data_IF_756004154266
#
_entry.id   IF_756004154266
#
_cell.length_a   1.000
_cell.length_b   1.000
_cell.length_c   1.000
_cell.angle_alpha   90.00
_cell.angle_beta   90.00
_cell.angle_gamma   90.00
#
_symmetry.space_group_name_H-M   'P 1'
#
loop_
_entity.id
_entity.type
_entity.pdbx_description
1 polymer ?
#
# COMPACT_ATOMS: atom_id res chain seq x y z
N UNK A 1 3.18 6.18 -1.70
CA UNK A 1 2.54 5.42 -1.25
C UNK A 1 2.50 3.89 -2.12
N UNK A 2 3.06 2.68 -1.37
CA UNK A 2 3.03 1.41 -1.95
C UNK A 2 1.34 0.84 -2.07
N UNK A 3 0.46 0.57 -2.83
CA UNK A 3 -0.33 0.15 -2.95
C UNK A 3 -0.35 -1.05 -2.20
N UNK A 4 -1.42 -1.30 -1.48
CA UNK A 4 -1.82 -2.44 -0.75
C UNK A 4 -1.36 -4.00 -1.43
N UNK A 5 -0.59 -4.52 -0.71
CA UNK A 5 -0.35 -5.86 -1.84
C UNK A 5 -2.01 -6.41 -1.75
N UNK A 6 -2.10 -7.29 -2.65
CA UNK A 6 -3.01 -8.02 -3.13
C UNK A 6 -3.47 -9.60 -1.89
N UNK A 7 -2.25 -9.29 -0.90
CA UNK A 7 -2.49 -10.15 -0.07
C UNK A 7 -2.61 -9.95 1.44
N UNK A 8 -3.50 -8.84 1.53
CA UNK A 8 -4.61 -8.57 2.82
C UNK A 8 -5.37 -9.73 3.14
N UNK A 9 -5.35 -10.83 2.19
CA UNK A 9 -6.57 -12.14 2.86
C UNK A 9 -5.66 -12.80 3.76
N UNK A 10 -4.28 -11.91 4.54
CA UNK A 10 -3.26 -13.36 5.33
C UNK A 10 -4.01 -13.03 7.07
N UNK A 11 -4.99 -12.26 7.18
CA UNK A 11 -5.52 -11.99 8.34
C UNK A 11 -6.66 -12.32 8.55
N UNK A 12 -7.63 -13.04 8.09
CA UNK A 12 -8.78 -13.29 7.96
C UNK A 12 -8.83 -15.20 7.75
N UNK A 13 -7.71 -15.52 7.51
CA UNK A 13 -7.06 -17.20 8.15
C UNK A 13 -7.56 -17.61 9.73
N UNK A 14 -7.30 -16.80 10.54
CA UNK A 14 -7.69 -17.31 11.73
C UNK A 14 -8.94 -17.25 12.48
N UNK A 15 -9.79 -16.61 11.52
CA UNK A 15 -11.72 -16.40 11.79
C UNK A 15 -11.68 -17.83 11.04
N UNK A 16 -10.59 -18.14 9.95
CA UNK A 16 -11.78 -19.59 9.48
C UNK A 16 -11.72 -20.71 10.24
N UNK A 17 -10.42 -20.70 11.10
CA UNK A 17 -10.24 -21.49 12.26
C UNK A 17 -10.76 -22.28 13.20
N UNK A 18 -11.45 -20.86 13.59
CA UNK A 18 -12.65 -20.75 14.55
C UNK A 18 -13.79 -21.29 14.19
N UNK A 19 -14.27 -21.18 13.04
CA UNK A 19 -15.48 -21.37 12.49
C UNK A 19 -15.04 -22.77 12.10
N UNK A 20 -14.38 -23.59 12.06
CA UNK A 20 -14.21 -25.17 11.73
C UNK A 20 -14.84 -25.83 13.19
N UNK A 21 -14.54 -25.50 14.43
CA UNK A 21 -14.80 -25.86 15.89
C UNK A 21 -15.73 -25.11 16.06
N UNK A 22 -16.91 -25.78 15.95
CA UNK A 22 -18.49 -25.42 15.98
C UNK A 22 -18.99 -26.06 17.15
N UNK A 23 -19.50 -25.67 17.95
CA UNK A 23 -19.47 -26.82 19.59
C UNK A 23 -20.70 -27.86 19.79
N UNK A 24 -20.95 -27.80 18.21
CA UNK A 24 -22.26 -28.60 18.11
C UNK A 24 -21.95 -30.44 18.06
N UNK A 25 -20.29 -30.62 18.01
CA UNK A 25 -19.66 -32.03 18.40
C UNK A 25 -19.85 -32.39 19.52
N UNK A 26 -20.12 -30.96 20.73
CA UNK A 26 -19.85 -31.69 22.38
C UNK A 26 -21.06 -31.58 22.86
N UNK A 27 -22.75 -31.77 21.82
CA UNK A 27 -23.75 -31.88 22.47
C UNK A 27 -24.14 -32.94 22.69
N UNK A 28 -23.64 -34.35 22.78
CA UNK A 28 -23.90 -35.57 23.18
C UNK A 28 -23.90 -35.16 24.70
N UNK A 29 -23.51 -34.56 25.25
CA UNK A 29 -23.31 -34.72 26.97
C UNK A 29 -23.66 -33.63 28.12
N UNK A 30 -24.38 -32.62 27.48
CA UNK A 30 -24.70 -31.30 28.70
C UNK A 30 -25.65 -30.90 27.76
N UNK A 31 -26.80 -31.01 28.89
CA UNK A 31 -27.78 -29.52 29.16
C UNK A 31 -27.71 -28.61 28.99
N UNK A 32 -26.64 -28.11 28.58
CA UNK A 32 -26.17 -26.66 28.68
C UNK A 32 -26.68 -25.68 27.34
N UNK A 33 -28.04 -25.26 26.92
CA UNK A 33 -28.47 -24.80 25.60
C UNK A 33 -27.71 -23.57 25.42
N UNK A 34 -26.54 -23.59 24.73
CA UNK A 34 -26.04 -22.74 23.90
C UNK A 34 -26.67 -22.11 23.33
N UNK A 35 -27.03 -20.21 23.44
CA UNK A 35 -27.49 -20.04 22.86
C UNK A 35 -26.72 -20.00 20.88
N UNK A 36 -28.50 -20.21 20.02
CA UNK A 36 -28.10 -20.18 18.93
C UNK A 36 -27.27 -18.48 18.51
N UNK A 37 -26.12 -18.56 17.56
CA UNK A 37 -25.09 -17.80 17.10
C UNK A 37 -26.19 -16.79 16.33
N UNK A 38 -27.29 -17.26 15.85
CA UNK A 38 -28.04 -16.56 14.84
C UNK A 38 -29.49 -16.59 15.13
N UNK A 39 -30.04 -16.20 16.58
CA UNK A 39 -31.48 -16.11 17.30
C UNK A 39 -32.48 -15.80 16.32
N UNK A 40 -32.54 -14.42 15.84
CA UNK A 40 -33.17 -14.01 14.85
C UNK A 40 -33.30 -13.96 13.10
N UNK A 41 -32.91 -15.07 12.92
CA UNK A 41 -32.17 -15.55 11.75
C UNK A 41 -33.37 -15.48 10.89
N UNK A 42 -33.77 -15.33 9.74
CA UNK A 42 -35.39 -15.61 9.15
C UNK A 42 -35.45 -16.87 8.37
N UNK A 43 -34.24 -17.26 8.18
CA UNK A 43 -34.30 -18.92 7.65
C UNK A 43 -34.33 -19.72 9.10
N UNK A 44 -36.06 -21.04 8.76
CA UNK A 44 -36.34 -21.86 9.32
C UNK A 44 -35.16 -22.81 9.67
N UNK A 45 -35.47 -23.12 10.67
CA UNK A 45 -33.83 -24.25 11.01
C UNK A 45 -34.40 -26.01 10.81
N UNK A 46 -33.49 -26.45 10.38
CA UNK A 46 -33.98 -27.76 9.95
C UNK A 46 -33.41 -28.66 10.69
N UNK A 47 -34.56 -29.80 11.00
CA UNK A 47 -33.87 -30.99 11.54
C UNK A 47 -32.74 -31.18 12.13
N UNK A 48 -31.75 -31.51 12.44
CA UNK A 48 -30.44 -31.96 11.87
C UNK A 48 -30.62 -33.15 11.78
N UNK A 49 -30.03 -33.60 10.42
CA UNK A 49 -29.88 -34.73 9.76
C UNK A 49 -28.54 -35.89 10.33
N UNK A 50 -28.28 -35.99 11.50
CA UNK A 50 -27.32 -36.78 12.46
C UNK A 50 -27.63 -37.90 12.82
N UNK A 51 -27.55 -38.84 12.14
CA UNK A 51 -28.53 -40.50 12.56
C UNK A 51 -27.20 -41.94 12.73
N UNK A 52 -25.97 -41.33 12.25
CA UNK A 52 -24.58 -42.39 12.66
C UNK A 52 -24.00 -41.69 13.60
N UNK A 53 -23.63 -42.31 14.62
CA UNK A 53 -22.79 -42.32 15.66
C UNK A 53 -21.67 -42.34 15.20
N UNK A 54 -21.06 -43.38 14.17
CA UNK A 54 -19.88 -43.97 13.04
C UNK A 54 -19.72 -42.22 12.59
N UNK A 55 -20.89 -42.09 11.70
CA UNK A 55 -19.89 -40.59 11.10
C UNK A 55 -19.84 -39.47 11.71
N UNK A 56 -20.76 -39.28 12.64
CA UNK A 56 -20.04 -38.22 14.06
C UNK A 56 -18.72 -38.52 14.31
N UNK A 57 -18.20 -40.01 14.64
CA UNK A 57 -16.96 -40.11 14.99
C UNK A 57 -15.85 -39.31 14.09
N UNK A 58 -16.19 -39.96 12.93
CA UNK A 58 -15.42 -40.22 11.84
C UNK A 58 -14.93 -38.80 11.35
N UNK A 59 -16.40 -37.76 11.22
CA UNK A 59 -16.76 -36.25 10.88
C UNK A 59 -15.46 -35.38 12.06
N UNK A 60 -15.68 -35.71 13.35
CA UNK A 60 -14.85 -35.24 14.07
C UNK A 60 -13.65 -35.45 14.32
N UNK A 61 -13.27 -37.40 14.14
CA UNK A 61 -11.39 -37.16 13.34
C UNK A 61 -10.46 -36.67 12.57
N UNK A 62 -11.72 -35.98 11.60
CA UNK A 62 -10.99 -35.83 10.16
C UNK A 62 -10.81 -34.07 10.18
N UNK A 63 -11.72 -33.01 11.29
CA UNK A 63 -11.64 -32.31 11.48
C UNK A 63 -10.25 -32.24 12.48
N UNK A 64 -9.97 -32.98 13.71
CA UNK A 64 -9.21 -33.11 14.15
C UNK A 64 -8.01 -33.08 13.67
N UNK A 65 -8.00 -34.12 12.39
CA UNK A 65 -6.38 -33.78 11.48
C UNK A 65 -6.24 -32.87 10.85
N UNK A 66 -7.39 -32.48 10.08
CA UNK A 66 -7.28 -30.91 9.47
C UNK A 66 -6.53 -30.30 10.28
N UNK A 67 -7.07 -29.94 11.94
CA UNK A 67 -6.41 -28.98 12.58
C UNK A 67 -4.95 -29.26 13.39
N UNK A 68 -4.81 -30.54 13.17
CA UNK A 68 -3.24 -31.08 13.27
C UNK A 68 -2.60 -30.78 12.05
N UNK A 69 -3.10 -30.18 10.90
CA UNK A 69 -2.24 -29.90 10.09
C UNK A 69 -1.97 -30.63 8.73
N UNK A 70 -2.11 -32.37 9.08
CA UNK A 70 -2.06 -33.20 7.96
C UNK A 70 -3.67 -33.33 7.05
N UNK A 71 -3.21 -32.43 5.95
CA UNK A 71 -3.95 -32.25 5.16
C UNK A 71 -4.12 -33.13 4.09
N UNK A 72 -3.18 -34.10 3.57
CA UNK A 72 -3.80 -35.14 2.96
C UNK A 72 -4.33 -35.93 3.41
N UNK A 73 -4.07 -36.35 4.88
CA UNK A 73 -4.97 -37.36 5.78
C UNK A 73 -6.44 -36.85 5.64
N UNK A 74 -7.00 -35.49 6.07
CA UNK A 74 -7.51 -34.66 6.76
C UNK A 74 -8.32 -35.10 5.10
N UNK A 75 -8.29 -34.84 3.78
CA UNK A 75 -8.84 -34.81 2.43
C UNK A 75 -9.05 -36.16 2.14
N UNK A 76 -8.67 -36.73 2.29
CA UNK A 76 -8.67 -38.41 2.29
C UNK A 76 -10.03 -38.93 3.51
N UNK A 77 -9.76 -38.21 4.21
CA UNK A 77 -11.31 -38.79 5.27
C UNK A 77 -12.07 -38.05 5.17
N UNK A 78 -12.54 -36.75 4.76
CA UNK A 78 -13.60 -36.03 4.34
C UNK A 78 -14.27 -36.49 3.02
N UNK A 79 -13.25 -36.78 1.84
CA UNK A 79 -13.85 -37.34 1.08
C UNK A 79 -14.78 -39.03 1.22
N UNK A 80 -13.82 -39.61 2.05
CA UNK A 80 -15.02 -40.93 1.95
C UNK A 80 -16.07 -40.62 2.97
N UNK A 81 -15.82 -39.60 3.99
CA UNK A 81 -17.12 -39.10 4.23
C UNK A 81 -18.63 -38.82 2.99
N UNK A 82 -17.79 -38.09 2.10
CA UNK A 82 -18.96 -37.47 1.41
C UNK A 82 -19.32 -38.45 0.25
N UNK A 83 -18.54 -39.33 0.12
CA UNK A 83 -18.75 -40.80 -0.95
C UNK A 83 -19.87 -41.20 -0.08
N UNK A 84 -19.44 -41.96 1.22
CA UNK A 84 -20.05 -42.99 1.87
C UNK A 84 -21.23 -42.58 2.66
N UNK A 85 -21.36 -41.76 3.30
CA UNK A 85 -22.33 -41.25 4.49
C UNK A 85 -23.72 -40.78 3.72
N UNK A 86 -24.75 -41.42 4.24
CA UNK A 86 -26.12 -41.18 4.12
C UNK A 86 -26.75 -40.17 4.66
N UNK A 87 -26.20 -39.25 5.71
CA UNK A 87 -26.51 -37.94 6.35
C UNK A 87 -25.70 -37.01 5.72
N UNK A 88 -26.93 -35.86 4.84
CA UNK A 88 -26.46 -34.80 3.97
C UNK A 88 -25.57 -34.08 5.06
N UNK A 89 -26.33 -33.66 6.20
CA UNK A 89 -25.53 -32.62 7.22
C UNK A 89 -23.82 -33.16 7.40
N UNK A 90 -23.74 -34.30 7.14
CA UNK A 90 -22.02 -34.95 7.50
C UNK A 90 -21.81 -34.99 5.89
N UNK A 91 -22.29 -34.78 5.06
CA UNK A 91 -21.63 -34.21 3.59
C UNK A 91 -21.86 -33.15 3.38
N UNK A 92 -22.35 -32.09 3.94
CA UNK A 92 -22.11 -30.85 3.85
C UNK A 92 -21.12 -30.15 4.66
N UNK A 93 -20.62 -31.30 5.69
CA UNK A 93 -19.66 -30.48 6.81
C UNK A 93 -18.40 -31.60 6.31
N UNK A 94 -18.44 -32.01 5.35
CA UNK A 94 -17.02 -33.06 4.87
C UNK A 94 -17.04 -31.61 3.47
N UNK A 95 -17.63 -31.25 2.72
CA UNK A 95 -17.62 -29.59 2.14
C UNK A 95 -16.82 -29.26 2.60
N UNK A 96 -17.40 -28.40 3.65
CA UNK A 96 -16.61 -27.44 4.42
C UNK A 96 -15.09 -27.56 4.65
N UNK A 97 -14.87 -28.75 5.26
CA UNK A 97 -13.22 -28.96 5.33
C UNK A 97 -12.59 -29.24 3.82
N UNK A 98 -13.53 -30.16 3.12
CA UNK A 98 -12.46 -30.04 1.90
C UNK A 98 -12.27 -28.69 1.38
N UNK A 99 -13.25 -27.57 2.01
CA UNK A 99 -13.01 -25.89 1.06
C UNK A 99 -11.48 -25.13 2.00
N UNK A 100 -11.89 -25.58 3.21
CA UNK A 100 -10.56 -25.19 4.06
C UNK A 100 -8.86 -25.56 3.46
N UNK A 101 -9.56 -27.01 3.03
CA UNK A 101 -7.99 -27.60 2.55
C UNK A 101 -7.70 -26.84 1.25
N UNK A 102 -8.35 -26.52 0.37
CA UNK A 102 -8.34 -25.71 -1.39
C UNK A 102 -8.30 -24.10 -0.76
N UNK A 103 -8.24 -23.55 0.12
CA UNK A 103 -8.12 -22.48 0.57
C UNK A 103 -6.95 -22.35 1.14
N UNK A 104 -6.62 -23.07 2.00
CA UNK A 104 -4.75 -23.32 2.06
C UNK A 104 -4.10 -23.51 1.28
N UNK A 105 -4.36 -24.33 0.67
CA UNK A 105 -3.93 -24.57 -1.12
C UNK A 105 -4.04 -23.46 -2.34
N UNK A 106 -4.83 -22.55 -1.98
CA UNK A 106 -4.63 -20.92 -2.42
C UNK A 106 -5.74 -21.24 -3.77
N UNK A 107 -6.42 -22.14 -3.60
CA UNK A 107 -7.26 -22.67 -4.55
C UNK A 107 -8.69 -22.44 -4.05
N UNK A 108 -8.63 -21.13 -4.28
CA UNK A 108 -10.11 -20.22 -3.90
C UNK A 108 -11.41 -20.55 -4.97
N UNK A 109 -10.89 -20.45 -6.35
CA UNK A 109 -12.00 -21.06 -6.90
C UNK A 109 -13.25 -22.45 -6.62
N UNK A 110 -12.18 -23.75 -6.38
CA UNK A 110 -12.45 -24.72 -6.00
C UNK A 110 -12.96 -24.52 -4.35
N UNK A 111 -12.87 -23.94 -3.47
CA UNK A 111 -12.70 -23.56 -2.08
C UNK A 111 -14.42 -23.20 -1.99
N UNK A 112 -14.45 -21.90 -3.15
CA UNK A 112 -15.77 -21.69 -3.34
C UNK A 112 -16.74 -22.47 -3.38
N UNK A 113 -16.90 -23.29 -4.68
CA UNK A 113 -17.55 -24.25 -5.73
C UNK A 113 -17.69 -25.14 -4.29
N UNK A 114 -16.83 -25.45 -3.50
CA UNK A 114 -17.17 -26.47 -2.17
C UNK A 114 -18.51 -26.03 -1.33
N UNK A 115 -17.97 -24.55 -0.82
CA UNK A 115 -18.91 -24.17 -0.01
C UNK A 115 -20.60 -23.74 -0.54
N UNK A 116 -20.61 -23.39 -1.86
CA UNK A 116 -21.68 -23.18 -2.60
C UNK A 116 -22.53 -24.27 -2.76
N UNK A 117 -21.84 -25.61 -3.03
CA UNK A 117 -22.28 -27.18 -3.06
C UNK A 117 -22.69 -27.47 -1.49
N UNK A 118 -22.31 -27.22 -0.10
CA UNK A 118 -22.81 -27.45 1.24
C UNK A 118 -23.93 -26.74 1.36
N UNK A 119 -24.04 -25.01 0.52
CA UNK A 119 -25.04 -24.36 1.45
C UNK A 119 -26.46 -24.73 0.62
N UNK A 120 -26.14 -25.21 -0.67
CA UNK A 120 -27.53 -25.89 -1.57
C UNK A 120 -28.58 -26.59 -1.23
N UNK A 121 -27.94 -27.66 -0.32
CA UNK A 121 -28.72 -28.72 0.33
C UNK A 121 -30.01 -28.38 1.34
N UNK A 122 -29.59 -27.12 1.85
CA UNK A 122 -30.92 -27.05 2.98
C UNK A 122 -30.41 -27.25 4.23
N UNK A 123 -29.35 -28.38 4.41
CA UNK A 123 -29.65 -29.16 5.34
C UNK A 123 -29.50 -29.01 6.90
N UNK A 124 -28.27 -27.76 6.83
CA UNK A 124 -27.16 -26.99 8.17
C UNK A 124 -28.17 -26.47 9.33
N UNK A 125 -27.78 -26.81 9.88
CA UNK A 125 -28.60 -25.42 11.09
C UNK A 125 -27.76 -24.42 11.33
N UNK A 126 -29.16 -23.37 11.38
CA UNK A 126 -28.97 -21.86 11.09
C UNK A 126 -26.75 -21.50 11.66
N UNK A 127 -26.33 -22.01 12.88
CA UNK A 127 -25.34 -21.22 13.17
C UNK A 127 -24.33 -21.75 11.88
N UNK A 128 -24.21 -23.59 11.45
CA UNK A 128 -23.45 -23.89 10.44
C UNK A 128 -23.43 -23.02 9.28
N UNK A 129 -25.06 -22.97 8.64
CA UNK A 129 -25.37 -22.50 7.45
C UNK A 129 -24.68 -20.88 7.26
N UNK A 130 -24.66 -20.34 8.30
CA UNK A 130 -24.91 -18.42 8.69
C UNK A 130 -23.06 -18.65 8.19
N UNK A 131 -22.35 -19.50 9.24
CA UNK A 131 -21.01 -19.54 9.26
C UNK A 131 -20.34 -20.01 7.90
N UNK A 132 -20.90 -21.04 7.51
CA UNK A 132 -20.53 -21.09 6.22
C UNK A 132 -20.55 -20.37 5.08
N UNK A 133 -21.49 -19.46 5.42
CA UNK A 133 -21.90 -18.24 4.31
C UNK A 133 -21.13 -17.41 4.38
N UNK A 134 -20.57 -16.94 5.68
CA UNK A 134 -19.53 -15.98 6.09
C UNK A 134 -18.20 -16.61 5.83
N UNK A 135 -17.94 -17.60 5.85
CA UNK A 135 -16.76 -18.15 5.13
C UNK A 135 -16.86 -18.15 3.72
N UNK A 136 -17.41 -18.44 2.69
CA UNK A 136 -18.20 -18.22 1.44
C UNK A 136 -17.27 -16.66 0.77
N UNK A 137 -18.41 -15.85 1.78
CA UNK A 137 -17.64 -14.42 1.61
C UNK A 137 -16.27 -14.06 1.29
N UNK A 138 -15.85 -14.64 2.85
CA UNK A 138 -14.18 -14.56 2.98
C UNK A 138 -13.43 -14.97 1.55
N UNK A 139 -13.73 -16.64 1.11
CA UNK A 139 -13.01 -17.30 0.41
C UNK A 139 -13.40 -16.60 -1.14
N UNK A 140 -14.48 -15.93 -1.12
CA UNK A 140 -14.78 -14.94 -2.63
C UNK A 140 -13.44 -13.70 -2.67
N UNK A 141 -13.68 -13.49 -1.54
CA UNK A 141 -12.56 -12.34 -1.37
C UNK A 141 -10.94 -12.31 -1.71
N UNK A 142 -10.77 -13.42 -0.92
CA UNK A 142 -9.23 -14.02 -1.38
C UNK A 142 -9.04 -14.39 -2.30
N UNK A 143 -10.26 -14.97 -3.07
CA UNK A 143 -10.26 -15.15 -5.04
C UNK A 143 -10.26 -13.69 -5.69
N UNK A 144 -10.33 -12.39 -5.18
CA UNK A 144 -10.61 -11.59 -6.17
C UNK A 144 -11.64 -11.53 -6.88
N UNK A 145 -13.03 -12.09 -6.21
CA UNK A 145 -14.20 -12.36 -6.95
C UNK A 145 -14.98 -10.97 -5.59
N UNK A 146 -14.56 -10.17 -5.85
CA UNK A 146 -14.96 -9.02 -4.98
C UNK A 146 -16.60 -8.47 -4.71
N UNK A 147 -17.22 -8.47 -5.92
CA UNK A 147 -18.47 -8.37 -6.28
C UNK A 147 -19.22 -9.29 -5.63
N UNK A 148 -18.93 -11.29 -5.76
CA UNK A 148 -19.23 -12.09 -5.33
C UNK A 148 -19.60 -11.96 -3.78
N UNK A 149 -18.28 -11.50 -3.04
CA UNK A 149 -18.35 -11.55 -1.94
C UNK A 149 -19.11 -10.74 -1.16
N UNK A 150 -19.54 -9.77 -1.75
CA UNK A 150 -19.94 -8.26 -1.47
C UNK A 150 -21.93 -8.73 -1.31
N UNK A 151 -22.00 -9.49 -2.20
CA UNK A 151 -23.49 -9.93 -2.57
C UNK A 151 -24.08 -11.39 -1.77
N UNK A 152 -22.53 -12.21 -1.21
CA UNK A 152 -22.56 -13.16 -0.39
C UNK A 152 -22.92 -12.49 1.11
N UNK A 153 -22.05 -10.85 1.57
CA UNK A 153 -22.06 -10.91 2.85
C UNK A 153 -23.63 -10.15 3.10
N UNK A 154 -24.35 -9.27 2.10
CA UNK A 154 -25.72 -8.49 2.01
C UNK A 154 -26.63 -9.96 2.59
N UNK A 155 -26.66 -10.84 1.67
CA UNK A 155 -27.41 -12.27 1.56
C UNK A 155 -27.31 -12.49 3.47
N UNK A 156 -25.81 -12.75 3.62
CA UNK A 156 -25.50 -13.12 5.42
C UNK A 156 -26.64 -12.42 6.33
N UNK A 157 -25.84 -11.11 5.99
CA UNK A 157 -26.73 -9.75 7.13
C UNK A 157 -28.16 -9.88 6.84
N UNK A 158 -29.10 -9.97 5.98
CA UNK A 158 -30.46 -9.98 5.65
C UNK A 158 -30.74 -10.94 6.04
N UNK A 159 -30.21 -11.88 6.09
CA UNK A 159 -31.40 -13.90 6.62
C UNK A 159 -30.63 -13.90 7.42
N UNK A 160 -29.36 -13.64 8.18
CA UNK A 160 -28.79 -14.20 9.33
C UNK A 160 -29.48 -12.90 10.39
N UNK A 161 -30.09 -11.94 9.99
CA UNK A 161 -30.18 -11.15 11.13
C UNK A 161 -28.94 -10.90 12.05
N UNK A 162 -27.59 -10.64 11.25
CA UNK A 162 -26.42 -10.23 12.31
C UNK A 162 -25.74 -8.94 11.71
N UNK A 163 -24.86 -8.75 12.36
CA UNK A 163 -24.14 -7.09 12.13
C UNK A 163 -23.11 -7.69 12.73
N UNK A 164 -22.00 -7.86 12.45
CA UNK A 164 -20.26 -7.82 13.18
C UNK A 164 -19.44 -6.92 12.47
N UNK A 165 -18.16 -6.42 13.11
CA UNK A 165 -17.39 -5.75 12.87
C UNK A 165 -16.72 -6.32 11.56
N UNK A 166 -16.52 -7.18 11.80
CA UNK A 166 -15.41 -7.96 10.56
C UNK A 166 -15.99 -8.28 9.03
N UNK A 167 -17.66 -8.17 9.04
CA UNK A 167 -18.19 -8.18 7.97
C UNK A 167 -18.15 -7.31 7.09
N UNK A 168 -18.44 -6.21 7.83
CA UNK A 168 -18.36 -4.74 7.51
C UNK A 168 -17.19 -4.08 7.23
N UNK A 169 -16.08 -4.26 7.71
CA UNK A 169 -14.60 -4.44 7.26
C UNK A 169 -14.19 -5.25 6.28
N UNK A 170 -14.90 -6.56 6.23
CA UNK A 170 -14.58 -6.93 4.61
C UNK A 170 -15.35 -6.56 3.65
N UNK A 171 -16.29 -5.67 3.88
CA UNK A 171 -17.51 -5.37 2.82
C UNK A 171 -16.25 -4.36 2.67
N UNK A 172 -15.76 -3.68 3.57
CA UNK A 172 -15.11 -2.19 2.72
C UNK A 172 -13.66 -2.49 2.16
N UNK A 173 -12.98 -3.70 2.74
CA UNK A 173 -12.07 -3.56 1.64
C UNK A 173 -12.46 -4.51 0.05
N UNK A 174 -13.80 -4.90 0.04
CA UNK A 174 -14.12 -4.91 -1.12
C UNK A 174 -14.40 -4.04 -2.00
N UNK A 175 -14.91 -3.24 -1.45
CA UNK A 175 -15.44 -1.84 -2.03
C UNK A 175 -14.37 -1.09 -2.09
N UNK A 176 -13.25 -1.00 -1.90
CA UNK A 176 -11.51 -0.39 -1.92
C UNK A 176 -11.76 -1.37 -3.39
N UNK A 177 -11.51 -2.43 -3.22
CA UNK A 177 -11.11 -3.17 -4.19
C UNK A 177 -11.62 -3.04 -5.62
N UNK A 178 -12.58 -2.91 -5.78
CA UNK A 178 -13.62 -2.24 -7.01
C UNK A 178 -13.26 -0.97 -7.23
N UNK A 179 -12.83 -0.01 -6.49
CA UNK A 179 -12.98 1.16 -6.83
C UNK A 179 -13.67 2.06 -6.13
N UNK A 180 -14.55 2.11 -5.45
CA UNK A 180 -15.94 2.25 -4.53
C UNK A 180 -15.56 2.88 -3.03
N UNK A 181 -14.60 3.69 -3.54
CA UNK A 181 -13.87 4.62 -1.75
C UNK A 181 -14.52 5.12 -0.70
N UNK A 182 -15.73 5.90 -1.63
CA UNK A 182 -16.87 6.56 -0.48
C UNK A 182 -17.47 5.17 0.30
N UNK A 183 -17.98 4.57 -0.33
CA UNK A 183 -18.65 3.28 0.15
C UNK A 183 -17.76 2.73 1.08
N UNK A 184 -16.58 2.36 0.75
CA UNK A 184 -15.28 1.45 1.59
C UNK A 184 -15.23 2.35 3.06
N UNK A 185 -14.92 3.79 2.76
CA UNK A 185 -15.01 4.62 4.04
C UNK A 185 -16.18 4.61 5.05
N UNK A 186 -17.30 4.27 4.85
CA UNK A 186 -18.51 3.93 5.28
C UNK A 186 -18.80 2.72 5.83
N UNK A 187 -18.57 1.47 5.08
CA UNK A 187 -18.46 0.32 5.69
C UNK A 187 -17.18 0.35 6.96
N UNK A 188 -16.16 0.61 6.64
CA UNK A 188 -15.05 0.82 7.52
C UNK A 188 -15.16 1.39 9.07
N UNK A 189 -15.67 2.18 8.60
CA UNK A 189 -16.49 3.13 9.43
C UNK A 189 -17.52 2.82 10.55
N UNK A 190 -18.17 1.95 10.03
CA UNK A 190 -19.05 1.16 10.59
C UNK A 190 -18.65 0.24 11.26
N UNK A 191 -17.73 -0.94 10.97
CA UNK A 191 -17.12 -1.66 11.45
C UNK A 191 -16.32 -0.90 12.31
N UNK A 192 -15.72 0.13 12.84
CA UNK A 192 -15.09 0.19 13.62
C UNK A 192 -16.02 0.88 15.00
N UNK A 193 -17.44 1.30 14.41
CA UNK A 193 -18.09 2.10 15.72
C UNK A 193 -18.88 0.40 16.20
N UNK A 194 -18.75 -0.58 15.79
CA UNK A 194 -19.38 -1.87 16.41
C UNK A 194 -18.04 -2.81 16.98
N UNK A 195 -16.84 -2.20 17.48
CA UNK A 195 -16.25 -2.87 18.43
C UNK A 195 -15.80 -1.69 19.18
N UNK A 196 -14.95 -2.13 20.19
CA UNK A 196 -14.08 -0.89 21.03
C UNK A 196 -12.56 -1.18 20.39
N UNK A 197 -12.45 -2.02 20.11
CA UNK A 197 -10.83 -2.71 19.84
C UNK A 197 -10.34 -3.13 17.98
N UNK A 198 -10.92 -1.79 17.11
CA UNK A 198 -10.67 -2.08 15.91
C UNK A 198 -9.14 -2.56 15.45
N UNK A 199 -9.32 -3.31 14.59
CA UNK A 199 -7.98 -4.10 13.75
C UNK A 199 -7.13 -3.16 12.94
N UNK A 200 -6.16 -3.02 13.42
CA UNK A 200 -5.15 -1.95 12.78
C UNK A 200 -5.23 -1.70 11.11
N UNK A 201 -5.78 -3.15 10.25
CA UNK A 201 -5.84 -2.73 9.14
C UNK A 201 -7.01 -2.49 8.41
N UNK A 202 -8.07 -2.03 9.60
CA UNK A 202 -9.05 -1.53 9.14
C UNK A 202 -8.56 0.13 8.63
N UNK A 203 -7.51 0.68 9.49
CA UNK A 203 -6.86 1.94 9.37
C UNK A 203 -6.27 2.39 7.88
N UNK A 204 -5.32 1.26 7.63
CA UNK A 204 -5.13 0.86 6.43
C UNK A 204 -6.30 1.47 4.82
N UNK A 205 -7.20 0.46 5.01
CA UNK A 205 -8.38 1.01 4.44
C UNK A 205 -8.35 2.13 4.04
N UNK A 206 -9.07 2.58 5.16
CA UNK A 206 -9.27 4.04 5.35
C UNK A 206 -8.27 5.01 4.81
N UNK A 207 -7.21 4.84 4.92
CA UNK A 207 -5.93 5.25 4.65
C UNK A 207 -5.82 5.34 3.10
N UNK A 208 -5.75 4.02 2.69
CA UNK A 208 -5.84 4.09 0.96
C UNK A 208 -7.22 4.58 0.36
N UNK A 209 -8.08 4.65 0.96
CA UNK A 209 -9.49 4.83 0.05
C UNK A 209 -9.68 6.72 0.48
N UNK A 210 -8.97 6.95 1.33
CA UNK A 210 -9.26 8.64 1.08
C UNK A 210 -8.18 8.93 0.42
N UNK A 211 -7.02 8.46 0.45
CA UNK A 211 -5.91 8.62 -0.78
C UNK A 211 -6.41 8.49 -2.29
N UNK A 212 -6.93 7.48 -2.70
CA UNK A 212 -7.12 7.27 -3.72
C UNK A 212 -8.99 8.03 -4.02
N UNK A 213 -9.69 8.59 -3.55
CA UNK A 213 -10.20 9.81 -3.29
C UNK A 213 -10.08 10.86 -3.59
N UNK A 214 -8.49 11.34 -3.17
CA UNK A 214 -8.47 12.61 -3.36
C UNK A 214 -8.46 13.19 -1.93
N UNK A 215 -9.11 12.70 -0.90
CA UNK A 215 -9.47 13.77 0.55
C UNK A 215 -7.82 13.53 1.46
N UNK A 216 -6.72 14.92 0.73
CA UNK A 216 -5.29 14.34 1.99
C UNK A 216 -5.95 14.91 2.87
N UNK A 217 -6.79 15.47 3.29
CA UNK A 217 -6.69 16.24 4.52
C UNK A 217 -7.54 15.19 5.47
N UNK A 218 -8.36 14.31 5.47
CA UNK A 218 -8.57 12.92 5.91
C UNK A 218 -7.31 12.26 6.53
N UNK A 219 -6.29 12.05 5.27
CA UNK A 219 -5.47 11.21 5.10
C UNK A 219 -3.80 11.66 6.30
N UNK A 220 -3.61 13.05 6.11
CA UNK A 220 -3.24 13.43 7.39
C UNK A 220 -3.72 13.54 8.35
N UNK A 221 -5.18 13.87 8.98
CA UNK A 221 -5.94 13.60 10.50
C UNK A 221 -5.52 12.35 10.53
N UNK A 222 -5.70 11.41 10.08
CA UNK A 222 -5.74 9.75 10.48
C UNK A 222 -3.93 9.56 10.70
N UNK A 223 -3.28 9.81 10.05
CA UNK A 223 -1.82 9.54 10.16
C UNK A 223 -1.37 10.14 11.60
N UNK A 224 -2.31 11.88 11.90
CA UNK A 224 -1.46 12.27 13.12
C UNK A 224 -1.77 11.91 13.93
N UNK A 225 -3.12 11.27 14.11
CA UNK A 225 -3.84 10.22 15.32
C UNK A 225 -3.09 9.23 15.18
N UNK A 226 -2.96 8.37 14.70
CA UNK A 226 -1.91 7.19 15.00
C UNK A 226 -0.43 7.73 15.21
N UNK A 227 0.38 8.66 14.81
CA UNK A 227 1.16 9.21 15.34
C UNK A 227 0.62 9.46 17.27
N UNK A 228 -0.26 10.33 17.37
CA UNK A 228 -0.11 10.66 18.71
C UNK A 228 -0.88 9.45 19.33
N UNK A 229 -1.19 8.46 19.23
CA UNK A 229 -1.44 7.42 19.86
C UNK A 229 -0.31 6.44 20.25
N UNK A 230 0.73 6.60 19.15
CA UNK A 230 2.15 6.20 19.19
C UNK A 230 3.22 6.86 18.80
N UNK A 231 3.83 7.43 19.63
CA UNK A 231 4.25 8.96 19.60
C UNK A 231 6.23 8.91 19.11
N UNK A 232 6.60 7.59 19.47
CA UNK A 232 7.88 7.37 19.18
C UNK A 232 8.25 6.09 18.53
N UNK A 233 6.82 5.85 17.79
CA UNK A 233 7.25 5.05 16.71
C UNK A 233 7.58 5.40 15.29
N UNK A 234 8.87 5.05 15.03
CA UNK A 234 9.59 5.76 13.51
C UNK A 234 8.77 5.52 12.32
N UNK A 235 7.79 5.02 12.08
CA UNK A 235 7.35 4.57 11.40
C UNK A 235 6.01 5.07 11.14
N UNK A 236 5.42 5.33 12.48
CA UNK A 236 4.51 6.44 11.99
C UNK A 236 4.18 8.03 11.99
N UNK A 237 5.68 8.42 12.57
CA UNK A 237 6.59 9.48 11.86
C UNK A 237 6.58 9.65 10.60
N UNK A 238 7.11 8.66 10.33
CA UNK A 238 7.24 8.61 8.68
C UNK A 238 6.04 8.77 8.07
N UNK A 239 5.22 7.66 8.55
CA UNK A 239 3.75 8.17 7.81
C UNK A 239 2.66 9.29 7.65
N UNK A 240 2.75 9.72 8.87
CA UNK A 240 2.38 11.22 9.04
C UNK A 240 3.04 12.47 8.27
N UNK A 241 4.41 12.50 7.73
CA UNK A 241 5.03 13.27 7.29
C UNK A 241 5.22 12.80 5.69
N UNK A 242 4.69 11.67 5.17
CA UNK A 242 4.56 11.63 4.09
C UNK A 242 3.43 12.01 3.37
N UNK A 243 1.92 11.77 4.54
CA UNK A 243 0.67 12.55 4.26
C UNK A 243 0.93 13.70 4.35
N UNK A 244 1.27 14.13 4.99
CA UNK A 244 1.89 16.15 4.78
C UNK A 244 2.12 16.24 3.68
N UNK A 245 3.49 15.35 3.41
CA UNK A 245 4.08 15.98 1.78
C UNK A 245 2.62 15.84 0.68
N UNK A 246 2.25 14.85 0.49
CA UNK A 246 1.53 14.29 -0.53
C UNK A 246 0.27 15.49 -0.93
N UNK A 247 -0.20 16.30 0.77
CA UNK A 247 -1.32 17.29 1.08
C UNK A 247 -0.29 18.65 0.52
N UNK A 248 0.76 18.76 -0.20
CA UNK A 248 1.78 20.17 0.02
C UNK A 248 1.42 20.63 1.63
N UNK A 249 1.22 20.09 2.50
CA UNK A 249 1.63 20.73 3.51
C UNK A 249 3.10 20.77 4.29
N UNK A 250 3.80 21.21 3.24
CA UNK A 250 5.53 21.50 3.66
C UNK A 250 5.89 21.92 5.28
N UNK A 251 4.81 23.11 5.74
CA UNK A 251 5.48 23.58 6.68
C UNK A 251 4.56 22.86 8.03
N UNK A 252 3.78 22.14 7.89
CA UNK A 252 3.62 21.38 9.08
C UNK A 252 4.53 19.88 9.12
N UNK A 253 5.06 19.53 8.01
CA UNK A 253 5.73 18.18 7.60
C UNK A 253 7.09 18.95 8.33
N UNK A 254 7.93 19.99 8.15
CA UNK A 254 9.03 20.49 8.85
C UNK A 254 8.92 20.43 10.07
N UNK A 255 7.66 20.87 10.90
CA UNK A 255 7.27 21.20 11.95
C UNK A 255 7.43 19.86 12.82
N UNK A 256 6.62 19.26 12.26
CA UNK A 256 6.90 17.22 12.95
C UNK A 256 8.04 16.82 13.28
N UNK A 257 8.73 16.89 11.86
CA UNK A 257 10.45 16.31 11.88
C UNK A 257 11.34 17.32 12.99
N UNK A 258 11.24 18.29 12.53
CA UNK A 258 11.90 19.22 14.32
C UNK A 258 11.77 19.00 15.53
N UNK A 259 10.58 19.02 15.78
CA UNK A 259 9.65 18.39 16.84
C UNK A 259 10.28 17.41 16.94
N UNK A 260 10.52 16.09 16.22
CA UNK A 260 11.55 14.50 16.49
C UNK A 260 12.44 15.37 16.84
N UNK A 261 13.36 15.76 16.22
CA UNK A 261 14.92 16.15 16.05
C UNK A 261 14.99 16.80 17.15
N UNK A 262 14.53 17.96 17.66
CA UNK A 262 14.47 18.44 19.29
C UNK A 262 14.48 17.42 20.64
N UNK A 263 13.72 16.31 19.72
CA UNK A 263 13.71 15.69 21.42
C UNK A 263 14.69 14.47 21.04
N UNK A 264 15.50 14.47 20.54
CA UNK A 264 16.66 13.64 19.44
C UNK A 264 16.04 12.10 18.86
N UNK A 265 14.90 12.60 18.62
CA UNK A 265 14.45 11.07 18.53
C UNK A 265 14.67 10.70 16.37
N UNK A 266 15.39 11.42 15.61
CA UNK A 266 15.58 11.69 14.40
C UNK A 266 17.32 10.85 14.84
N UNK A 267 17.38 9.75 14.05
CA UNK A 267 18.74 8.75 14.00
C UNK A 267 18.79 7.98 13.17
N UNK A 268 18.12 8.00 11.75
CA UNK A 268 18.59 7.13 10.89
C UNK A 268 18.80 7.99 9.67
N UNK A 269 19.59 8.22 8.64
CA UNK A 269 20.21 9.02 7.72
C UNK A 269 18.44 8.86 6.79
N UNK A 270 17.42 8.10 6.93
CA UNK A 270 16.55 8.58 5.76
C UNK A 270 15.78 9.58 6.51
N UNK A 271 15.55 9.78 8.12
CA UNK A 271 15.01 10.82 8.68
C UNK A 271 15.83 12.45 8.25
N UNK A 272 17.27 12.19 8.32
CA UNK A 272 17.82 13.55 8.01
C UNK A 272 17.94 13.55 6.47
N UNK A 273 17.87 12.93 5.77
CA UNK A 273 17.81 13.15 4.17
C UNK A 273 16.22 13.49 4.06
N UNK A 274 15.32 13.09 4.77
CA UNK A 274 13.73 13.34 4.46
C UNK A 274 13.52 15.15 5.15
N UNK A 275 14.01 15.12 6.18
CA UNK A 275 13.75 16.64 6.79
C UNK A 275 14.63 17.51 6.01
N UNK A 276 16.17 17.60 5.44
CA UNK A 276 16.59 17.90 4.61
C UNK A 276 16.00 18.26 3.38
N UNK A 277 15.39 16.92 2.73
CA UNK A 277 14.54 17.23 1.00
C UNK A 277 13.02 18.28 1.38
N UNK A 278 12.79 18.22 2.80
CA UNK A 278 11.69 19.15 2.95
C UNK A 278 11.72 20.29 3.05
N UNK A 279 13.02 20.86 3.40
CA UNK A 279 13.26 22.14 3.69
C UNK A 279 13.94 22.48 2.05
N UNK A 280 14.34 21.93 1.43
CA UNK A 280 14.30 22.13 -0.15
C UNK A 280 13.21 22.04 -0.91
N UNK A 281 12.50 21.05 -0.45
CA UNK A 281 11.37 21.48 -1.39
C UNK A 281 10.36 22.96 -1.05
N UNK A 282 10.51 23.08 0.53
CA UNK A 282 9.81 23.94 0.84
C UNK A 282 10.54 25.47 -0.01
N UNK A 283 11.71 25.42 -0.03
CA UNK A 283 12.45 26.86 -0.50
C UNK A 283 12.68 26.80 -2.11
N UNK A 284 11.87 25.70 -2.73
CA UNK A 284 11.57 26.00 -4.21
C UNK A 284 10.28 26.65 -4.59
N UNK A 285 9.32 26.47 -3.42
CA UNK A 285 8.57 27.41 -4.03
C UNK A 285 7.93 28.92 -3.13
N UNK A 286 9.53 29.24 -1.77
CA UNK A 286 8.86 30.02 -0.99
C UNK A 286 9.55 31.59 -1.97
N UNK A 287 9.24 32.30 -1.73
CA UNK A 287 9.57 33.97 -2.09
C UNK A 287 11.14 34.05 -1.95
N UNK A 288 11.67 33.76 -0.85
CA UNK A 288 12.98 33.51 -0.45
C UNK A 288 13.57 32.90 -0.97
N UNK A 289 13.87 31.87 -1.10
CA UNK A 289 14.58 30.38 -1.45
C UNK A 289 15.48 30.73 -0.24
N UNK A 290 16.70 30.96 -0.15
CA UNK A 290 17.55 31.29 0.74
C UNK A 290 17.24 30.98 2.03
N UNK A 291 16.20 31.45 2.88
CA UNK A 291 16.07 30.91 3.99
C UNK A 291 15.92 29.38 4.30
N UNK A 292 14.90 28.29 3.82
CA UNK A 292 14.73 27.36 3.61
C UNK A 292 16.24 26.27 3.04
N UNK A 293 16.45 26.95 2.23
CA UNK A 293 17.85 26.41 1.49
C UNK A 293 18.47 26.02 2.54
N UNK A 294 19.39 27.06 3.00
CA UNK A 294 19.85 27.36 4.39
C UNK A 294 19.80 26.47 5.50
N UNK A 295 18.72 26.30 5.97
CA UNK A 295 18.30 24.79 6.78
C UNK A 295 18.42 23.98 6.10
N UNK A 296 18.28 23.74 4.97
CA UNK A 296 18.14 22.23 4.22
C UNK A 296 19.84 21.95 4.27
N UNK A 297 20.53 22.97 4.06
CA UNK A 297 22.43 23.00 4.15
C UNK A 297 22.65 22.27 5.73
N UNK A 298 22.11 22.97 6.78
CA UNK A 298 22.43 22.94 8.02
C UNK A 298 22.19 21.45 8.49
N UNK A 299 20.97 20.79 8.08
CA UNK A 299 20.36 19.13 8.32
C UNK A 299 21.09 18.28 7.62
N UNK A 300 21.90 18.32 6.43
CA UNK A 300 22.40 17.43 5.87
C UNK A 300 23.85 17.83 6.38
N UNK A 301 24.69 19.24 6.56
CA UNK A 301 26.05 19.33 7.05
C UNK A 301 25.87 18.59 8.77
N UNK A 302 24.83 18.33 9.52
CA UNK A 302 24.79 18.02 10.84
C UNK A 302 24.73 16.56 10.84
N UNK A 303 23.55 15.82 10.13
CA UNK A 303 24.00 14.62 9.94
C UNK A 303 25.34 13.74 9.27
N UNK A 304 25.74 14.66 8.23
CA UNK A 304 27.00 14.36 8.50
C UNK A 304 28.37 13.86 9.24
N UNK A 305 28.18 15.43 9.78
CA UNK A 305 29.08 15.84 10.99
C UNK A 305 28.90 14.69 12.21
N UNK A 306 27.75 13.92 12.67
CA UNK A 306 27.10 13.22 13.20
C UNK A 306 27.58 11.38 13.33
N UNK A 307 28.05 11.71 12.11
CA UNK A 307 27.68 10.55 11.04
C UNK A 307 26.82 9.12 10.63
N UNK A 308 25.76 10.09 11.05
CA UNK A 308 24.19 9.70 10.66
C UNK A 308 23.87 9.51 9.16
N UNK A 309 24.31 11.09 8.58
CA UNK A 309 24.57 10.16 6.90
C UNK A 309 25.88 10.10 6.65
N UNK A 310 26.03 8.78 5.56
CA UNK A 310 27.16 8.84 4.76
C UNK A 310 27.12 9.38 3.71
N UNK A 311 28.45 9.85 3.26
CA UNK A 311 29.02 10.54 2.31
C UNK A 311 28.85 9.52 1.04
N UNK A 312 27.40 9.92 0.67
CA UNK A 312 27.06 9.33 -0.91
C UNK A 312 26.63 10.22 -1.77
N UNK A 313 26.06 9.68 -2.93
CA UNK A 313 26.19 10.40 -3.96
C UNK A 313 24.56 11.43 -4.19
N UNK A 314 23.90 10.28 -3.25
CA UNK A 314 22.89 11.01 -2.43
C UNK A 314 22.70 12.36 -1.76
N UNK A 315 23.23 12.07 -0.74
CA UNK A 315 23.58 13.47 0.31
C UNK A 315 24.13 14.42 -0.14
N UNK A 316 25.34 13.95 -1.10
CA UNK A 316 25.62 15.31 -1.54
C UNK A 316 25.31 16.16 -2.35
N UNK A 317 24.14 15.32 -3.43
CA UNK A 317 23.61 15.71 -4.55
C UNK A 317 22.47 16.58 -3.62
N UNK A 318 21.73 15.94 -2.92
CA UNK A 318 20.94 17.35 -1.71
C UNK A 318 21.81 18.47 -1.07
N UNK A 319 22.93 18.44 -0.88
CA UNK A 319 23.47 19.48 0.33
C UNK A 319 23.78 20.26 -1.25
N UNK A 320 24.56 19.40 -2.38
CA UNK A 320 24.67 20.29 -3.72
C UNK A 320 23.51 21.71 -4.21
N UNK A 321 21.95 20.63 -4.57
CA UNK A 321 21.13 21.67 -4.64
C UNK A 321 20.70 22.52 -3.53
N UNK A 322 20.42 22.26 -2.38
CA UNK A 322 20.32 23.05 -1.54
C UNK A 322 21.18 24.37 -1.21
N UNK A 323 22.23 24.17 -1.89
CA UNK A 323 23.89 25.16 -1.79
C UNK A 323 23.53 26.05 -3.30
N UNK A 324 23.17 25.44 -4.21
CA UNK A 324 22.93 26.07 -5.50
C UNK A 324 21.90 27.12 -5.28
N UNK A 325 20.25 27.12 -4.70
CA UNK A 325 19.21 27.16 -4.21
C UNK A 325 19.09 28.19 -3.22
N UNK A 326 20.34 27.94 -2.65
CA UNK A 326 20.51 29.16 -1.48
C UNK A 326 21.99 30.30 -2.17
N UNK A 327 22.25 30.16 -3.55
CA UNK A 327 22.63 30.94 -4.37
C UNK A 327 24.36 30.88 -4.13
N UNK A 328 24.57 29.72 -3.55
CA UNK A 328 25.96 29.41 -2.67
C UNK A 328 26.52 28.40 -3.93
N UNK A 329 26.83 29.06 -5.86
CA UNK A 329 27.35 28.16 -6.64
C UNK A 329 28.73 27.50 -6.89
N UNK A 330 29.83 28.10 -5.82
CA UNK A 330 30.84 27.66 -5.03
C UNK A 330 30.42 26.26 -4.62
N UNK A 331 30.13 26.43 -3.22
CA UNK A 331 29.90 25.10 -2.48
C UNK A 331 29.39 24.05 -3.44
N UNK A 332 27.86 24.50 -3.68
CA UNK A 332 27.11 23.67 -4.65
C UNK A 332 28.02 22.71 -5.43
N UNK A 333 29.16 23.24 -6.74
CA UNK A 333 30.02 22.87 -7.33
C UNK A 333 30.60 21.63 -6.42
N UNK A 334 31.61 22.19 -5.47
CA UNK A 334 32.16 21.24 -4.37
C UNK A 334 31.26 20.14 -4.46
N UNK A 335 30.54 19.63 -3.87
CA UNK A 335 29.57 18.70 -3.47
C UNK A 335 29.04 18.12 -4.82
N UNK A 336 28.41 18.46 -5.61
CA UNK A 336 28.16 18.00 -6.92
C UNK A 336 29.64 17.15 -7.91
N UNK A 337 30.54 17.59 -7.23
CA UNK A 337 31.89 16.98 -7.94
C UNK A 337 31.79 15.86 -6.49
N UNK A 338 32.31 16.00 -5.75
CA UNK A 338 32.02 14.74 -4.69
C UNK A 338 30.84 13.68 -5.23
N UNK A 339 29.48 14.25 -5.15
CA UNK A 339 28.59 13.05 -5.85
C UNK A 339 28.84 12.32 -6.99
N UNK A 340 29.67 12.97 -8.18
CA UNK A 340 30.02 12.57 -9.55
C UNK A 340 30.05 11.69 -9.89
N UNK A 341 31.45 11.27 -8.64
CA UNK A 341 32.06 9.75 -8.74
C UNK A 341 31.23 8.77 -8.21
N UNK A 342 30.19 8.93 -7.45
CA UNK A 342 29.48 8.19 -6.26
C UNK A 342 28.35 7.72 -6.85
N UNK A 343 27.47 8.61 -8.24
CA UNK A 343 26.83 8.41 -8.53
C UNK A 343 26.12 7.41 -9.96
N UNK A 344 24.95 6.97 -9.65
CA UNK A 344 25.16 5.49 -10.74
C UNK A 344 24.68 5.85 -11.85
N UNK A 345 23.82 7.00 -12.15
CA UNK A 345 23.33 8.24 -13.31
C UNK A 345 24.24 9.69 -13.45
N UNK A 346 23.41 9.56 -14.51
CA UNK A 346 24.59 11.42 -14.91
C UNK A 346 23.77 12.54 -14.19
N UNK A 347 22.62 12.00 -13.20
CA UNK A 347 22.24 13.40 -12.53
C UNK A 347 23.20 14.72 -11.67
N UNK A 348 24.72 14.27 -11.43
CA UNK A 348 25.68 15.25 -10.40
C UNK A 348 26.02 15.74 -11.85
N UNK A 349 26.63 15.31 -13.22
CA UNK A 349 26.57 15.74 -14.28
C UNK A 349 26.26 17.01 -14.37
N UNK A 350 24.49 16.80 -14.94
CA UNK A 350 23.70 17.74 -15.36
C UNK A 350 23.86 18.87 -14.29
N UNK A 351 23.89 18.20 -12.95
CA UNK A 351 23.65 19.68 -11.93
C UNK A 351 24.77 21.04 -12.57
N UNK A 352 25.94 19.76 -12.30
CA UNK A 352 27.35 20.76 -13.12
C UNK A 352 27.87 21.51 -14.30
N UNK A 353 26.81 20.85 -15.11
CA UNK A 353 26.38 21.45 -16.19
C UNK A 353 25.39 22.82 -16.15
N UNK A 354 24.61 22.68 -15.39
CA UNK A 354 23.28 23.95 -15.53
C UNK A 354 24.34 25.05 -14.56
N UNK A 355 24.99 24.53 -13.56
CA UNK A 355 25.99 25.90 -12.57
C UNK A 355 27.05 26.86 -13.95
N UNK A 356 27.90 25.44 -14.68
CA UNK A 356 28.85 25.85 -15.84
C UNK A 356 27.95 26.74 -17.20
N UNK A 357 26.26 26.48 -16.95
CA UNK A 357 25.80 27.24 -18.33
C UNK A 357 25.31 28.48 -17.49
N UNK A 358 25.11 28.92 -16.37
CA UNK A 358 24.94 30.11 -15.99
C UNK A 358 26.00 31.12 -15.38
N UNK A 359 27.37 30.13 -15.44
CA UNK A 359 28.45 31.34 -15.73
C UNK A 359 29.18 31.68 -17.43
N UNK A 360 28.19 31.14 -18.48
CA UNK A 360 28.51 31.14 -19.37
C UNK A 360 29.65 30.46 -19.95
N UNK A 361 30.47 29.39 -18.97
CA UNK A 361 31.57 28.41 -19.43
C UNK A 361 30.87 27.03 -20.45
N UNK A 362 30.29 27.94 -21.71
CA UNK A 362 29.23 26.59 -22.77
C UNK A 362 29.75 25.25 -23.06
N UNK A 363 31.39 25.26 -23.18
CA UNK A 363 31.96 24.29 -23.74
C UNK A 363 32.28 23.33 -22.67
N UNK A 364 32.68 23.43 -21.40
CA UNK A 364 33.10 22.82 -20.06
C UNK A 364 31.06 22.25 -19.75
N UNK A 365 29.93 23.29 -19.88
CA UNK A 365 28.76 22.80 -19.86
C UNK A 365 28.61 21.43 -20.85
N UNK A 366 28.56 21.33 -21.88
CA UNK A 366 28.45 20.85 -22.87
C UNK A 366 29.14 19.74 -22.72
N UNK A 367 30.41 19.47 -22.48
CA UNK A 367 30.99 18.00 -21.87
C UNK A 367 30.19 17.22 -20.78
N UNK A 368 29.59 18.07 -20.08
CA UNK A 368 29.39 17.65 -18.57
C UNK A 368 27.94 17.00 -19.08
N UNK A 369 27.32 17.75 -19.73
CA UNK A 369 25.74 17.40 -20.14
C UNK A 369 25.88 16.12 -20.86
N UNK A 370 26.96 16.00 -21.90
CA UNK A 370 27.42 15.02 -22.53
C UNK A 370 27.26 13.43 -21.79
N UNK A 371 28.45 13.90 -20.84
CA UNK A 371 28.98 13.11 -19.86
C UNK A 371 27.50 12.78 -18.99
N UNK A 372 26.62 13.34 -19.10
CA UNK A 372 25.09 13.21 -17.74
C UNK A 372 24.52 12.11 -19.04
N UNK A 373 24.11 12.44 -20.11
CA UNK A 373 23.07 12.09 -21.07
C UNK A 373 24.01 10.50 -21.33
N UNK A 374 25.26 10.17 -21.48
CA UNK A 374 25.58 8.93 -21.73
C UNK A 374 25.30 8.37 -20.65
N UNK A 375 25.14 8.51 -18.97
CA UNK A 375 25.51 7.92 -17.95
C UNK A 375 24.21 7.68 -17.76
N UNK A 376 22.84 8.39 -18.24
CA UNK A 376 21.64 8.04 -17.83
C UNK A 376 21.19 9.19 -16.98
N UNK A 377 19.92 9.90 -17.63
CA UNK A 377 19.49 10.64 -16.13
C UNK A 377 17.82 10.49 -16.19
N UNK A 378 17.86 9.65 -15.43
CA UNK A 378 16.50 8.78 -15.25
C UNK A 378 15.32 9.18 -15.28
N UNK A 379 15.57 10.45 -14.30
CA UNK A 379 14.04 11.53 -13.45
C UNK A 379 13.52 12.32 -14.69
N UNK A 380 14.72 13.10 -15.49
CA UNK A 380 14.00 14.13 -16.51
C UNK A 380 15.02 14.04 -17.75
N UNK A 381 14.96 13.24 -18.82
CA UNK A 381 16.13 12.98 -20.08
C UNK A 381 15.75 14.42 -20.66
N UNK A 382 14.54 14.91 -20.94
CA UNK A 382 14.24 15.95 -21.62
C UNK A 382 14.80 16.90 -21.03
N UNK A 383 15.32 17.57 -19.62
CA UNK A 383 16.09 18.45 -19.10
C UNK A 383 17.73 18.28 -19.86
N UNK A 384 17.70 17.49 -20.08
CA UNK A 384 19.84 17.03 -20.12
C UNK A 384 19.59 17.53 -21.72
N UNK A 385 18.56 17.14 -22.31
CA UNK A 385 18.73 17.71 -24.03
C UNK A 385 18.20 19.66 -24.04
N UNK A 386 17.59 20.13 -23.29
CA UNK A 386 17.21 21.43 -23.09
C UNK A 386 18.53 22.22 -22.71
N UNK A 387 19.41 21.65 -21.45
CA UNK A 387 20.89 21.86 -21.04
C UNK A 387 21.86 22.48 -22.40
N UNK A 388 21.57 20.94 -22.94
CA UNK A 388 22.70 20.82 -24.01
C UNK A 388 22.06 21.78 -24.92
N UNK A 389 21.18 21.95 -25.61
CA UNK A 389 20.28 22.96 -26.67
C UNK A 389 21.01 24.39 -26.13
N UNK A 390 20.78 24.77 -24.69
CA UNK A 390 21.37 26.43 -24.44
C UNK A 390 22.62 25.92 -24.20
N UNK A 391 23.21 25.18 -24.18
CA UNK A 391 25.08 25.14 -24.45
C UNK A 391 25.15 25.50 -26.03
N UNK A 392 24.54 24.54 -26.77
CA UNK A 392 25.35 24.67 -28.22
C UNK A 392 24.63 26.24 -28.55
N UNK A 393 23.20 26.46 -27.83
CA UNK A 393 23.19 28.20 -28.08
C UNK A 393 24.15 28.91 -28.29
N UNK A 394 24.78 28.82 -26.86
CA UNK A 394 25.90 29.65 -26.46
C UNK A 394 27.29 29.73 -27.76
N UNK A 395 27.50 28.55 -27.98
CA UNK A 395 28.62 28.22 -28.90
C UNK A 395 28.17 28.68 -30.14
N UNK A 396 26.96 29.31 -30.83
CA UNK A 396 26.27 29.40 -31.79
C UNK A 396 26.42 28.27 -32.93
N UNK A 397 26.11 27.15 -32.09
CA UNK A 397 26.08 25.84 -33.24
C UNK A 397 24.32 25.17 -33.50
N UNK A 398 23.96 26.03 -34.53
CA UNK A 398 22.42 26.36 -34.98
C UNK A 398 21.94 24.95 -35.03
N UNK A 399 22.74 24.08 -35.82
CA UNK A 399 22.27 22.52 -35.99
C UNK A 399 22.43 21.76 -34.88
N UNK A 400 23.23 21.44 -34.24
CA UNK A 400 23.57 21.08 -32.83
C UNK A 400 22.32 21.23 -32.14
N UNK A 401 22.44 22.59 -31.87
CA UNK A 401 20.80 23.01 -30.82
C UNK A 401 19.70 22.49 -31.35
N UNK A 402 19.18 22.59 -32.91
CA UNK A 402 18.07 21.96 -33.53
C UNK A 402 17.78 20.38 -32.78
N UNK A 403 19.43 19.65 -33.46
CA UNK A 403 18.94 18.08 -32.63
C UNK A 403 18.86 17.94 -31.32
N UNK A 404 19.38 18.91 -30.36
CA UNK A 404 19.63 18.88 -29.30
C UNK A 404 17.74 19.30 -28.76
N UNK A 405 16.76 20.12 -29.35
CA UNK A 405 15.57 20.42 -29.13
C UNK A 405 14.72 19.64 -29.67
N UNK A 406 15.34 18.79 -30.93
CA UNK A 406 14.05 17.41 -31.02
C UNK A 406 14.26 16.04 -29.74
N UNK A 407 15.54 16.10 -29.50
CA UNK A 407 15.40 14.80 -28.26
C UNK A 407 14.79 15.30 -27.38
N UNK A 408 14.79 17.33 -26.61
CA UNK A 408 14.33 17.50 -25.58
C UNK A 408 12.16 17.10 -25.98
N UNK A 409 12.09 17.44 -27.02
CA UNK A 409 10.29 17.58 -26.99
C UNK A 409 9.89 16.26 -27.39
N UNK A 410 10.37 14.96 -27.08
CA UNK A 410 10.25 13.54 -27.00
C UNK A 410 9.81 13.16 -25.42
N UNK A 411 10.23 14.36 -24.36
CA UNK A 411 10.12 14.22 -23.16
C UNK A 411 8.69 14.97 -23.28
N UNK A 412 7.69 14.59 -22.66
CA UNK A 412 6.62 15.77 -22.76
C UNK A 412 6.26 16.64 -21.52
N UNK A 413 7.21 16.76 -20.79
CA UNK A 413 7.11 17.85 -19.55
C UNK A 413 8.20 19.14 -20.75
N UNK A 414 9.03 19.03 -21.42
CA UNK A 414 9.38 19.57 -22.07
C UNK A 414 9.07 19.63 -23.71
N UNK A 415 8.20 19.37 -23.84
CA UNK A 415 8.01 19.10 -25.15
C UNK A 415 7.40 20.64 -25.60
N UNK A 416 6.50 21.58 -25.05
CA UNK A 416 6.26 22.42 -25.29
C UNK A 416 7.24 23.40 -25.58
N UNK A 417 8.13 23.67 -24.52
CA UNK A 417 9.47 24.47 -24.89
C UNK A 417 10.54 24.47 -25.77
N UNK A 418 10.81 22.98 -26.11
CA UNK A 418 11.29 22.86 -27.23
C UNK A 418 10.98 22.51 -27.89
N UNK A 419 9.52 22.79 -28.78
CA UNK A 419 8.69 23.00 -29.82
C UNK A 419 8.37 23.82 -30.53
N UNK A 420 8.34 25.15 -29.49
CA UNK A 420 8.72 26.54 -29.17
C UNK A 420 9.99 27.34 -29.63
N UNK A 421 10.78 26.87 -29.07
CA UNK A 421 12.26 26.97 -29.57
C UNK A 421 12.88 26.47 -31.07
N UNK A 422 12.41 25.15 -31.13
CA UNK A 422 12.37 24.90 -32.86
C UNK A 422 11.91 25.79 -33.52
N UNK A 423 10.55 26.35 -33.57
CA UNK A 423 9.91 27.15 -34.22
C UNK A 423 10.42 28.43 -34.76
N UNK A 424 11.03 28.99 -33.67
CA UNK A 424 11.86 30.42 -33.39
C UNK A 424 13.04 30.16 -34.62
N UNK A 425 13.68 28.54 -34.44
CA UNK A 425 14.62 28.75 -35.43
C UNK A 425 14.48 28.04 -36.95
N UNK A 426 13.01 28.12 -37.42
CA UNK A 426 12.57 27.66 -38.58
C UNK A 426 12.36 26.25 -38.76
N UNK A 427 12.77 25.37 -38.11
CA UNK A 427 13.11 23.81 -37.94
C UNK A 427 11.62 23.01 -37.34
N UNK A 428 10.80 23.85 -36.29
CA UNK A 428 9.39 23.20 -36.38
C UNK A 428 8.73 23.32 -37.21
N UNK A 429 8.05 22.21 -36.96
CA UNK A 429 6.37 21.38 -37.56
C UNK A 429 5.45 22.63 -38.04
#
# INVERSE_FOLDING_TARGET
>A
MKLLPRSTALATAALLLGLASSPLLARSSSKASQSSAYPDASRKEPKLDLTSERDSKDLKASFDTLNAGDMAKAEQQLQTLLDHSKSKYVKDKALQGLSLIKYKAGDFKASAALLQRALADGTLPNDDYFGMQYMLAVVQQAGGEYQASLDTLAKWRADGKKETAESYATQGNDEYQLGKYAEAIASVKKAQSLTDKPEPQWNQILLASYSASGQNDKVVQLAQEDLAAHPDDPVRLSNAVDALQNAGKYPEAINLMESARAKGKLTTAAEYNLLGALYFNQSLEANDPKVDADKAIGVVKEGLSKGILQASAETYLLLGKAQFQAGDNKSAMDSFNKALPLAKDGEPALQIASILLTDNKFGQAKSMVEQAISKGVTKQPGRAYMVLAACEAGLKHKAARIAALKEAAKDPKYAHDANEQLKKLGAGK
#
